data_IF_480911535286
#
_entry.id   IF_480911535286
#
_cell.length_a   1.000
_cell.length_b   1.000
_cell.length_c   1.000
_cell.angle_alpha   90.00
_cell.angle_beta   90.00
_cell.angle_gamma   90.00
#
_symmetry.space_group_name_H-M   'P 1'
#
loop_
_entity.id
_entity.type
_entity.pdbx_description
1 polymer ?
#
# COMPACT_ATOMS: atom_id res chain seq x y z
N UNK A 1 14.31 36.53 -47.75
CA UNK A 1 13.80 35.46 -46.98
C UNK A 1 12.99 35.69 -46.31
N UNK A 2 11.52 35.94 -46.76
CA UNK A 2 10.44 35.70 -46.44
C UNK A 2 9.64 35.76 -44.63
N UNK A 3 9.24 36.15 -44.29
CA UNK A 3 8.56 36.33 -43.08
C UNK A 3 7.45 34.63 -43.03
N UNK A 4 7.11 34.07 -44.05
CA UNK A 4 6.27 33.06 -44.07
C UNK A 4 7.26 31.66 -44.14
N UNK A 5 8.54 31.44 -44.12
CA UNK A 5 9.28 30.58 -43.34
C UNK A 5 9.31 30.75 -41.91
N UNK A 6 9.60 31.92 -41.21
CA UNK A 6 9.65 32.06 -39.64
C UNK A 6 8.45 31.74 -38.94
N UNK A 7 7.01 31.88 -39.71
CA UNK A 7 5.86 31.93 -39.12
C UNK A 7 5.34 30.32 -39.31
N UNK A 8 5.91 29.60 -40.04
CA UNK A 8 6.24 27.74 -40.05
C UNK A 8 7.26 27.18 -39.18
N UNK A 9 8.13 27.71 -39.38
CA UNK A 9 9.07 27.26 -38.00
C UNK A 9 8.43 27.22 -36.88
N UNK A 10 7.47 28.66 -36.38
CA UNK A 10 7.26 28.49 -34.98
C UNK A 10 6.04 27.98 -35.06
N UNK A 11 5.14 27.85 -35.64
CA UNK A 11 3.85 26.45 -36.14
C UNK A 11 5.10 24.93 -35.89
N UNK A 12 5.74 24.42 -35.89
CA UNK A 12 6.07 23.16 -35.77
C UNK A 12 6.93 22.87 -34.78
N UNK A 13 7.04 24.16 -34.28
CA UNK A 13 8.40 24.38 -32.95
C UNK A 13 6.80 23.99 -31.68
N UNK A 14 5.56 24.89 -31.94
CA UNK A 14 4.51 24.65 -31.30
C UNK A 14 3.66 23.83 -31.11
N UNK A 15 3.93 22.80 -32.11
CA UNK A 15 3.08 21.55 -32.77
C UNK A 15 3.75 20.17 -31.53
N UNK A 16 5.01 20.51 -31.92
CA UNK A 16 6.20 19.57 -30.82
C UNK A 16 5.89 19.37 -29.24
N UNK A 17 6.06 21.18 -29.22
CA UNK A 17 6.17 21.08 -27.49
C UNK A 17 4.12 20.38 -26.84
N UNK A 18 3.58 21.14 -27.96
CA UNK A 18 2.15 20.89 -27.52
C UNK A 18 1.73 19.46 -27.31
N UNK A 19 2.42 18.64 -28.26
CA UNK A 19 1.85 16.80 -28.65
C UNK A 19 2.75 16.57 -27.26
N UNK A 20 3.76 16.73 -27.05
CA UNK A 20 4.91 16.20 -25.77
C UNK A 20 3.69 16.55 -24.69
N UNK A 21 3.78 17.76 -24.38
CA UNK A 21 2.76 18.13 -23.24
C UNK A 21 1.52 17.69 -22.95
N UNK A 22 0.65 17.33 -23.65
CA UNK A 22 -0.35 16.45 -23.62
C UNK A 22 -0.30 15.10 -23.28
N UNK A 23 0.71 14.29 -24.41
CA UNK A 23 0.92 12.92 -23.73
C UNK A 23 1.18 12.69 -22.29
N UNK A 24 2.52 13.84 -21.78
CA UNK A 24 2.64 13.45 -20.70
C UNK A 24 1.89 13.84 -19.67
N UNK A 25 1.22 14.39 -19.94
CA UNK A 25 -0.30 15.06 -19.03
C UNK A 25 -1.07 13.95 -18.83
N UNK A 26 -1.28 13.18 -20.02
CA UNK A 26 -2.37 11.89 -19.93
C UNK A 26 -1.71 11.07 -19.48
N UNK A 27 -0.41 10.94 -18.95
CA UNK A 27 0.48 9.36 -18.84
C UNK A 27 0.43 9.64 -17.04
N UNK A 28 1.01 11.04 -16.70
CA UNK A 28 0.54 11.28 -15.47
C UNK A 28 -1.06 11.31 -14.68
N UNK A 29 -1.73 11.90 -15.74
CA UNK A 29 -3.28 11.39 -15.16
C UNK A 29 -4.05 10.17 -15.15
N UNK A 30 -3.68 9.03 -16.09
CA UNK A 30 -3.54 7.89 -16.03
C UNK A 30 -2.98 7.16 -14.11
N UNK A 31 -1.70 7.50 -14.28
CA UNK A 31 -0.77 7.27 -13.13
C UNK A 31 -1.14 7.63 -11.90
N UNK A 32 -1.74 8.72 -11.64
CA UNK A 32 -2.42 9.56 -11.10
C UNK A 32 -4.17 8.61 -10.56
N UNK A 33 -4.77 8.32 -11.49
CA UNK A 33 -6.12 7.57 -11.16
C UNK A 33 -5.57 6.23 -10.56
N UNK A 34 -4.92 5.53 -10.76
CA UNK A 34 -4.02 3.81 -10.49
C UNK A 34 -3.41 3.92 -9.05
N UNK A 35 -3.03 5.35 -8.75
CA UNK A 35 -2.44 5.48 -7.45
C UNK A 35 -3.69 5.54 -6.80
N UNK A 36 -4.78 6.32 -7.07
CA UNK A 36 -5.60 6.68 -6.53
C UNK A 36 -6.58 5.42 -5.81
N UNK A 37 -7.10 5.13 -6.86
CA UNK A 37 -7.64 3.47 -7.00
C UNK A 37 -6.84 2.52 -6.24
N UNK A 38 -5.25 2.09 -6.13
CA UNK A 38 -4.61 1.87 -4.86
C UNK A 38 -4.72 2.10 -3.28
N UNK A 39 -4.91 3.51 -3.65
CA UNK A 39 -4.76 3.83 -2.39
C UNK A 39 -6.02 3.50 -1.99
N UNK A 40 -7.31 3.57 -2.17
CA UNK A 40 -8.75 3.61 -1.73
C UNK A 40 -8.81 1.79 -1.25
N UNK A 41 -8.20 0.98 -2.19
CA UNK A 41 -8.47 -0.38 -2.06
C UNK A 41 -7.29 -1.02 -0.91
N UNK A 42 -6.23 -0.22 -0.44
CA UNK A 42 -5.41 -0.09 0.18
C UNK A 42 -5.62 0.20 1.99
N UNK A 43 -6.61 1.25 1.90
CA UNK A 43 -7.34 1.51 2.99
C UNK A 43 -8.07 0.59 3.15
N UNK A 44 -9.08 0.17 2.31
CA UNK A 44 -10.31 -1.08 2.25
C UNK A 44 -9.87 -2.48 2.99
N UNK A 45 -8.26 -3.00 2.73
CA UNK A 45 -7.82 -4.25 3.02
C UNK A 45 -7.37 -3.69 4.25
N UNK A 46 -6.68 -2.39 4.65
CA UNK A 46 -5.81 -2.26 6.07
C UNK A 46 -7.48 -2.28 7.03
N UNK A 47 -8.32 -1.68 6.54
CA UNK A 47 -9.47 -2.28 7.53
C UNK A 47 -9.79 -3.31 8.05
N UNK A 48 -9.67 -4.38 6.80
CA UNK A 48 -10.08 -5.65 7.15
C UNK A 48 -8.66 -6.33 7.93
N UNK A 49 -7.47 -6.12 7.72
CA UNK A 49 -6.65 -6.28 9.03
C UNK A 49 -6.68 -5.58 9.90
N UNK A 50 -6.96 -4.51 10.20
CA UNK A 50 -7.48 -4.36 11.96
C UNK A 50 -8.50 -5.09 12.59
N UNK A 51 -9.25 -4.91 11.21
CA UNK A 51 -10.51 -5.94 12.10
C UNK A 51 -10.54 -7.04 12.32
N UNK A 52 -9.36 -8.13 11.53
CA UNK A 52 -9.15 -9.47 12.04
C UNK A 52 -8.41 -9.46 13.16
N UNK A 53 -6.96 -8.30 13.14
CA UNK A 53 -6.91 -8.28 14.46
C UNK A 53 -6.95 -8.28 15.78
N UNK A 54 -8.15 -7.30 15.69
CA UNK A 54 -8.87 -6.75 16.82
C UNK A 54 -9.72 -7.87 17.30
N UNK A 55 -10.36 -8.69 16.21
CA UNK A 55 -11.10 -9.99 16.60
C UNK A 55 -10.20 -11.00 17.31
N UNK A 56 -8.87 -11.14 17.26
CA UNK A 56 -7.90 -12.20 17.01
C UNK A 56 -7.75 -11.73 19.12
N UNK A 57 -7.96 -10.67 19.53
CA UNK A 57 -7.43 -10.18 20.85
C UNK A 57 -8.84 -10.77 21.23
N UNK A 58 -9.61 -10.93 21.28
CA UNK A 58 -11.14 -11.67 22.05
C UNK A 58 -10.33 -12.71 22.89
N UNK A 59 -10.70 -12.83 24.26
CA UNK A 59 -10.36 -13.18 25.09
C UNK A 59 -11.26 -14.78 24.71
N UNK A 60 -12.69 -14.87 24.41
CA UNK A 60 -13.54 -15.85 24.44
C UNK A 60 -13.13 -16.81 22.85
N UNK A 61 -12.28 -16.27 22.20
CA UNK A 61 -12.30 -17.30 21.03
C UNK A 61 -10.87 -17.98 21.39
N UNK A 62 -11.39 -19.35 20.55
CA UNK A 62 -10.71 -20.41 20.61
C UNK A 62 -9.06 -20.18 19.94
N UNK A 63 -7.96 -20.63 20.32
CA UNK A 63 -6.84 -20.60 19.66
C UNK A 63 -6.69 -20.95 18.13
N UNK A 64 -7.80 -21.85 17.74
CA UNK A 64 -7.62 -21.86 16.64
C UNK A 64 -8.27 -20.56 15.93
N UNK A 65 -9.10 -20.12 16.34
CA UNK A 65 -10.01 -19.08 15.85
C UNK A 65 -9.11 -17.54 16.08
N UNK A 66 -8.29 -17.83 16.80
CA UNK A 66 -7.10 -16.95 17.18
C UNK A 66 -6.01 -16.96 15.92
N UNK A 67 -5.90 -18.30 15.53
CA UNK A 67 -4.67 -18.04 14.27
C UNK A 67 -5.11 -18.08 13.18
N UNK A 68 -6.77 -18.32 12.67
CA UNK A 68 -7.42 -17.79 11.82
C UNK A 68 -7.58 -16.33 11.30
N UNK A 69 -7.59 -15.82 12.38
CA UNK A 69 -7.34 -14.43 12.56
C UNK A 69 -6.29 -13.50 12.10
N UNK A 70 -5.39 -14.21 12.70
CA UNK A 70 -3.61 -13.67 12.90
C UNK A 70 -3.09 -13.61 11.46
N UNK A 71 -3.24 -14.98 10.66
CA UNK A 71 -3.64 -15.12 9.41
C UNK A 71 -4.08 -14.15 8.37
N UNK A 72 -5.47 -13.89 8.95
CA UNK A 72 -6.07 -12.94 7.63
C UNK A 72 -5.09 -11.75 8.06
N UNK A 73 -5.44 -11.46 9.01
CA UNK A 73 -4.88 -9.95 9.14
C UNK A 73 -2.87 -10.11 8.52
N UNK A 74 -2.48 -11.08 8.35
CA UNK A 74 -1.53 -11.27 7.50
C UNK A 74 -1.15 -10.97 5.86
N UNK A 75 -2.26 -11.59 6.15
CA UNK A 75 -2.63 -11.70 4.15
C UNK A 75 -3.40 -10.11 3.60
N UNK A 76 -4.01 -9.80 4.63
CA UNK A 76 -4.35 -8.06 4.46
C UNK A 76 -3.58 -7.18 4.61
N UNK A 77 -2.37 -7.57 5.52
CA UNK A 77 -1.38 -7.00 5.38
C UNK A 77 -0.34 -6.58 4.14
N UNK A 78 -0.11 -8.22 3.57
CA UNK A 78 0.89 -8.33 2.58
C UNK A 78 0.03 -7.47 1.61
N UNK A 79 -1.02 -7.56 1.65
CA UNK A 79 -2.13 -7.10 0.01
C UNK A 79 -2.11 -5.44 0.22
N UNK A 80 -2.04 -4.60 1.25
CA UNK A 80 -1.44 -3.38 1.66
C UNK A 80 0.15 -3.17 0.94
N UNK A 81 0.87 -4.12 1.47
CA UNK A 81 2.03 -3.78 0.87
C UNK A 81 2.46 -4.06 -0.76
N UNK A 82 1.87 -4.59 -1.19
CA UNK A 82 1.44 -4.89 -2.42
C UNK A 82 1.02 -3.29 -3.41
N UNK A 83 -0.17 -3.50 -2.52
CA UNK A 83 -0.96 -1.64 -3.24
C UNK A 83 -0.21 -0.50 -2.42
N UNK A 84 0.59 -0.20 -1.70
CA UNK A 84 1.28 0.79 -1.73
C UNK A 84 2.63 0.69 -1.61
N UNK A 85 3.15 -0.14 -2.07
CA UNK A 85 4.54 -0.41 -2.18
C UNK A 85 5.47 -0.43 -0.85
N UNK A 86 6.87 0.58 -1.71
CA UNK A 86 7.98 0.41 -0.82
C UNK A 86 7.64 1.37 0.74
N UNK A 87 6.68 2.24 0.63
CA UNK A 87 6.37 3.47 1.32
C UNK A 87 6.25 2.15 2.84
N UNK A 88 5.65 1.21 2.51
CA UNK A 88 5.72 -0.10 3.79
C UNK A 88 6.50 -1.07 4.24
N UNK A 89 7.80 -0.53 3.51
CA UNK A 89 8.87 -1.77 3.71
C UNK A 89 9.76 -1.18 4.80
N UNK A 90 9.46 -1.32 5.82
CA UNK A 90 9.44 -0.91 7.14
C UNK A 90 10.05 -1.91 7.74
N UNK A 91 11.20 -1.72 8.55
CA UNK A 91 11.90 -2.75 9.36
C UNK A 91 10.51 -3.23 10.59
N UNK A 92 9.62 -2.05 10.92
CA UNK A 92 8.53 -3.11 12.13
C UNK A 92 7.02 -3.74 11.05
N UNK A 93 7.20 -3.44 9.79
CA UNK A 93 5.88 -4.03 9.06
C UNK A 93 6.76 -5.61 8.68
N UNK A 94 7.79 -5.50 8.50
CA UNK A 94 8.68 -6.85 8.16
C UNK A 94 8.80 -7.48 9.27
N UNK A 95 8.70 -7.29 10.40
CA UNK A 95 8.82 -7.68 11.74
C UNK A 95 7.70 -8.11 12.12
N UNK A 96 6.51 -7.59 12.19
CA UNK A 96 5.25 -7.75 12.33
C UNK A 96 4.70 -8.91 11.24
N UNK A 97 5.12 -8.92 9.97
CA UNK A 97 4.41 -9.92 9.35
C UNK A 97 5.27 -11.35 9.57
N UNK A 98 6.42 -11.13 9.65
CA UNK A 98 7.23 -12.14 10.43
C UNK A 98 6.58 -13.11 11.49
N UNK A 99 6.40 -12.32 12.95
CA UNK A 99 5.64 -12.62 13.91
C UNK A 99 4.14 -12.97 13.42
N UNK A 100 3.79 -12.75 12.58
CA UNK A 100 1.97 -13.31 12.48
C UNK A 100 2.47 -14.35 11.03
N UNK A 101 3.40 -14.67 10.99
CA UNK A 101 4.02 -16.20 9.69
C UNK A 101 3.95 -17.23 10.10
N UNK A 102 3.85 -17.48 11.58
CA UNK A 102 4.35 -18.88 12.43
C UNK A 102 3.30 -20.14 12.25
N UNK A 103 4.25 -21.16 12.03
CA UNK A 103 3.06 -22.46 11.16
C UNK A 103 2.54 -23.27 12.84
N UNK A 104 1.27 -23.50 11.92
CA UNK A 104 0.62 -23.94 13.51
C UNK A 104 0.86 -25.37 13.82
N UNK A 105 2.42 -25.76 13.78
CA UNK A 105 2.68 -27.10 14.31
C UNK A 105 4.53 -26.38 15.08
N UNK A 106 5.05 -25.48 15.12
CA UNK A 106 5.66 -24.92 15.86
C UNK A 106 5.43 -24.57 17.44
N UNK A 107 6.53 -24.95 18.28
CA UNK A 107 6.18 -24.99 19.63
C UNK A 107 6.99 -23.75 20.54
N UNK A 108 6.47 -22.72 19.70
CA UNK A 108 6.72 -21.36 19.62
C UNK A 108 5.61 -19.91 20.12
N UNK A 109 4.45 -20.30 19.27
CA UNK A 109 3.40 -19.82 19.11
C UNK A 109 3.85 -18.54 18.87
N UNK A 110 2.18 -17.67 18.29
CA UNK A 110 2.48 -16.24 18.06
C UNK A 110 2.98 -15.40 19.01
N UNK A 111 3.94 -14.67 19.36
CA UNK A 111 4.56 -13.95 20.25
C UNK A 111 3.83 -12.45 19.93
N UNK A 112 2.53 -12.95 20.63
CA UNK A 112 0.84 -11.62 20.28
C UNK A 112 1.27 -10.40 21.54
N UNK A 113 2.27 -10.46 22.31
CA UNK A 113 2.94 -9.49 23.29
C UNK A 113 3.81 -8.72 22.55
N UNK A 114 4.66 -9.08 21.37
CA UNK A 114 5.58 -8.19 20.36
C UNK A 114 4.87 -7.96 19.34
N UNK A 115 3.69 -8.65 18.84
CA UNK A 115 3.23 -8.14 17.77
C UNK A 115 1.98 -7.21 18.25
N UNK A 116 1.87 -6.95 19.82
CA UNK A 116 1.21 -5.87 20.08
C UNK A 116 1.61 -4.39 20.32
N UNK A 117 3.37 -4.95 20.51
CA UNK A 117 3.79 -4.15 21.13
C UNK A 117 4.45 -3.09 19.74
N UNK A 118 4.55 -3.55 18.41
CA UNK A 118 4.93 -3.54 17.12
C UNK A 118 3.58 -2.71 16.41
N UNK A 119 2.73 -3.47 16.50
CA UNK A 119 1.03 -2.92 15.48
C UNK A 119 0.97 -1.32 15.74
N UNK A 120 0.99 -0.38 16.80
CA UNK A 120 0.65 1.06 16.80
C UNK A 120 1.58 1.48 15.60
N UNK A 121 3.37 1.06 15.99
CA UNK A 121 3.95 2.20 15.00
C UNK A 121 3.58 1.57 13.20
N UNK A 122 3.17 0.23 13.23
CA UNK A 122 3.09 -0.47 11.76
C UNK A 122 1.43 0.37 11.34
N UNK A 123 0.79 0.53 12.02
CA UNK A 123 -0.43 1.28 11.57
C UNK A 123 0.01 2.85 11.53
N UNK A 124 0.73 3.72 12.49
CA UNK A 124 0.84 4.85 11.84
C UNK A 124 1.87 4.93 10.73
N UNK A 125 2.98 3.81 10.31
CA UNK A 125 3.46 3.61 8.73
C UNK A 125 2.63 3.88 7.88
N UNK A 126 1.48 3.03 7.95
CA UNK A 126 0.34 2.35 7.09
C UNK A 126 -0.27 4.04 6.69
N UNK A 127 -1.03 4.36 7.87
CA UNK A 127 -1.57 5.58 7.49
C UNK A 127 -1.12 6.79 6.98
N UNK A 128 0.29 7.03 6.97
CA UNK A 128 1.11 8.01 6.76
C UNK A 128 1.61 8.13 5.25
N UNK A 129 1.36 6.31 4.75
CA UNK A 129 2.06 5.95 3.25
C UNK A 129 0.38 6.14 2.50
N UNK A 130 -0.77 5.62 3.14
CA UNK A 130 -2.08 6.06 2.27
C UNK A 130 -2.47 6.93 2.43
N UNK A 131 -1.81 8.21 3.12
CA UNK A 131 -2.56 9.44 3.46
C UNK A 131 -1.11 10.69 2.15
N UNK A 132 -0.64 9.75 1.63
CA UNK A 132 0.56 10.28 0.42
C UNK A 132 0.30 9.89 -0.96
#
# INVERSE_FOLDING_TARGET
MSLEVAAIAVAIVAALIGGSIGAISLLRSDRRKGREESRRKGIEVFREARTSWDQAQFVEITESVRRAKLQETRASLVAVQQLVGSKTETKEFGQLLALLEEDPLADGGVNLATAKAIWPTVEKQIHTALAA
#
